data_IF_210755333782
#
_entry.id   IF_210755333782
#
_cell.length_a   1.000
_cell.length_b   1.000
_cell.length_c   1.000
_cell.angle_alpha   90.00
_cell.angle_beta   90.00
_cell.angle_gamma   90.00
#
_symmetry.space_group_name_H-M   'P 1'
#
loop_
_entity.id
_entity.type
_entity.pdbx_description
1 polymer ?
#
# COMPACT_ATOMS: atom_id res chain seq x y z
N UNK A 1 -19.58 11.49 -14.90
CA UNK A 1 -18.31 12.13 -15.19
C UNK A 1 -17.21 12.35 -14.63
N UNK A 2 -16.57 11.63 -14.56
CA UNK A 2 -14.70 11.52 -13.46
C UNK A 2 -14.80 13.25 -12.97
N UNK A 3 -14.96 13.45 -12.24
CA UNK A 3 -14.75 15.27 -11.78
C UNK A 3 -13.18 15.10 -11.08
N UNK A 4 -11.83 15.74 -11.05
CA UNK A 4 -10.67 16.23 -10.59
C UNK A 4 -10.51 14.96 -10.68
N UNK A 5 -9.64 14.09 -12.01
CA UNK A 5 -8.70 12.88 -12.52
C UNK A 5 -7.29 13.34 -12.37
N UNK A 6 -6.42 14.65 -11.73
CA UNK A 6 -5.50 14.69 -11.50
C UNK A 6 -4.99 15.18 -10.58
N UNK A 7 -5.57 15.54 -9.28
CA UNK A 7 -4.93 16.10 -8.14
C UNK A 7 -6.13 15.65 -7.34
N UNK A 8 -7.11 14.99 -7.70
CA UNK A 8 -8.43 14.33 -6.34
C UNK A 8 -8.77 15.11 -5.67
N UNK A 9 -9.52 15.17 -4.39
CA UNK A 9 -10.31 15.59 -3.43
C UNK A 9 -9.81 16.40 -2.43
N UNK A 10 -8.08 15.56 -2.08
CA UNK A 10 -7.69 16.40 -1.09
C UNK A 10 -7.52 15.14 -0.61
N UNK A 11 -6.34 14.72 0.47
CA UNK A 11 -6.13 13.42 1.39
C UNK A 11 -7.48 13.80 2.52
N UNK A 12 -8.11 12.34 2.94
CA UNK A 12 -8.48 12.07 3.86
C UNK A 12 -10.09 13.12 3.47
N UNK A 13 -10.24 13.37 2.34
CA UNK A 13 -11.69 13.72 2.34
C UNK A 13 -12.26 12.88 0.74
N UNK A 14 -12.41 11.44 1.10
CA UNK A 14 -13.35 11.10 0.22
C UNK A 14 -14.69 10.94 0.39
N UNK A 15 -15.64 11.05 1.26
CA UNK A 15 -16.71 11.88 1.51
C UNK A 15 -16.96 12.82 0.22
N UNK A 16 -16.70 13.74 -0.22
CA UNK A 16 -16.79 14.92 -1.01
C UNK A 16 -16.75 14.41 -2.07
N UNK A 17 -15.74 13.00 -2.60
CA UNK A 17 -15.70 12.59 -3.83
C UNK A 17 -17.02 11.87 -3.70
N UNK A 18 -17.51 11.35 -2.60
CA UNK A 18 -18.52 10.28 -2.56
C UNK A 18 -20.11 11.49 -2.90
N UNK A 19 -20.12 12.49 -2.26
CA UNK A 19 -21.83 13.19 -2.84
C UNK A 19 -21.51 13.83 -3.90
N UNK A 20 -19.93 13.57 -4.22
CA UNK A 20 -20.80 14.24 -5.77
C UNK A 20 -20.81 13.28 -6.90
N UNK A 21 -20.94 11.97 -6.90
CA UNK A 21 -21.91 11.36 -7.67
C UNK A 21 -23.22 10.77 -7.20
N UNK A 22 -24.07 10.81 -8.32
CA UNK A 22 -25.64 10.82 -7.69
C UNK A 22 -25.55 9.36 -7.61
N UNK A 23 -26.19 9.41 -6.24
CA UNK A 23 -26.63 8.20 -5.73
C UNK A 23 -27.84 8.00 -5.73
N UNK A 24 -28.62 6.66 -6.71
CA UNK A 24 -30.25 6.35 -6.14
C UNK A 24 -30.69 6.06 -5.04
N UNK A 25 -30.03 6.21 -3.71
CA UNK A 25 -30.56 5.50 -2.79
C UNK A 25 -30.18 6.94 -2.05
N UNK A 26 -31.39 8.11 -2.00
CA UNK A 26 -31.29 9.24 -0.91
C UNK A 26 -31.51 8.83 0.44
N UNK A 27 -30.22 8.52 1.44
CA UNK A 27 -30.55 8.74 3.03
C UNK A 27 -31.08 10.03 3.50
N UNK A 28 -32.07 9.96 4.55
CA UNK A 28 -32.11 11.05 5.80
C UNK A 28 -31.38 11.42 6.32
N UNK A 29 -30.63 10.46 6.59
CA UNK A 29 -28.93 11.09 7.67
C UNK A 29 -28.06 11.35 6.79
N UNK A 30 -27.48 12.56 6.59
CA UNK A 30 -25.40 12.46 6.16
C UNK A 30 -25.17 11.29 6.44
N UNK A 31 -24.17 10.96 5.27
CA UNK A 31 -23.24 9.31 4.85
C UNK A 31 -22.15 10.16 5.35
N UNK A 32 -21.54 10.03 6.35
CA UNK A 32 -19.92 10.81 6.40
C UNK A 32 -19.31 9.22 6.32
N UNK A 33 -18.55 9.17 5.07
CA UNK A 33 -17.44 8.09 4.42
C UNK A 33 -16.14 8.31 5.00
N UNK A 34 -15.86 7.98 6.21
CA UNK A 34 -14.60 8.09 6.45
C UNK A 34 -13.33 7.57 6.00
N UNK A 35 -13.07 6.28 5.31
CA UNK A 35 -12.73 5.66 4.23
C UNK A 35 -13.22 4.73 3.66
N UNK A 36 -12.44 4.36 2.15
CA UNK A 36 -13.41 3.88 1.08
C UNK A 36 -12.48 2.47 1.76
N UNK A 37 -13.10 0.77 1.39
CA UNK A 37 -13.01 -0.60 1.21
C UNK A 37 -11.79 -0.32 0.44
N UNK A 38 -11.58 -0.06 0.15
CA UNK A 38 -10.05 -0.40 -1.13
C UNK A 38 -9.22 1.12 -1.23
N UNK A 39 -8.37 0.42 -0.48
CA UNK A 39 -6.82 1.52 -0.62
C UNK A 39 -6.73 2.19 -1.88
N UNK A 40 -6.58 1.22 -3.01
CA UNK A 40 -6.26 2.16 -4.05
C UNK A 40 -7.49 2.99 -4.97
N UNK A 41 -8.27 3.05 -4.54
CA UNK A 41 -9.73 3.28 -5.30
C UNK A 41 -9.77 4.99 -4.18
N UNK A 42 -9.36 4.97 -2.86
CA UNK A 42 -9.31 5.78 -2.13
C UNK A 42 -8.05 6.82 -2.24
N UNK A 43 -6.95 6.42 -2.61
CA UNK A 43 -5.49 7.40 -3.38
C UNK A 43 -6.28 7.68 -4.51
N UNK A 44 -6.85 6.92 -5.88
CA UNK A 44 -7.41 7.46 -7.20
C UNK A 44 -8.18 8.67 -6.49
N UNK A 45 -9.11 8.46 -5.83
CA UNK A 45 -10.37 9.50 -5.71
C UNK A 45 -9.55 10.37 -5.11
N UNK A 46 -8.74 10.71 -3.92
CA UNK A 46 -8.43 11.95 -3.09
C UNK A 46 -7.34 12.74 -3.63
N UNK A 47 -6.08 11.80 -4.59
CA UNK A 47 -5.28 12.23 -4.76
C UNK A 47 -4.86 12.62 -6.51
N UNK A 48 -5.65 11.68 -7.16
CA UNK A 48 -6.05 11.61 -8.36
C UNK A 48 -5.03 11.11 -9.31
N UNK A 49 -4.51 11.14 -10.68
CA UNK A 49 -3.34 10.32 -11.08
C UNK A 49 -2.31 10.19 -10.70
N UNK A 50 -1.93 11.20 -9.98
CA UNK A 50 -0.29 11.73 -9.72
C UNK A 50 -0.09 10.85 -8.27
N UNK A 51 -1.07 11.19 -7.49
CA UNK A 51 -1.08 10.34 -6.14
C UNK A 51 -0.46 9.00 -6.50
N UNK A 52 -1.82 8.39 -7.37
CA UNK A 52 -2.00 7.02 -7.39
C UNK A 52 -0.88 6.42 -8.61
N UNK A 53 0.33 7.28 -9.12
CA UNK A 53 1.54 6.69 -9.96
C UNK A 53 2.38 6.76 -9.14
N UNK A 54 2.57 7.71 -8.12
CA UNK A 54 3.51 7.67 -6.88
C UNK A 54 3.26 6.26 -5.97
N UNK A 55 2.06 6.15 -5.75
CA UNK A 55 1.78 4.90 -4.65
C UNK A 55 1.79 3.48 -5.18
N UNK A 56 1.83 3.72 -6.31
CA UNK A 56 1.90 2.41 -7.28
C UNK A 56 3.49 2.14 -7.34
N UNK A 57 4.32 3.35 -7.51
CA UNK A 57 5.92 3.49 -7.65
C UNK A 57 6.11 2.52 -6.33
N UNK A 58 5.86 3.13 -5.50
CA UNK A 58 6.32 2.86 -4.06
C UNK A 58 6.02 1.02 -3.79
N UNK A 59 4.66 0.56 -4.49
CA UNK A 59 4.72 -0.64 -4.41
C UNK A 59 5.61 -1.55 -5.34
N UNK A 60 5.81 -1.22 -6.63
CA UNK A 60 6.47 -2.09 -7.20
C UNK A 60 8.03 -2.01 -6.89
N UNK A 61 8.49 -0.31 -6.32
CA UNK A 61 9.55 -0.55 -5.84
C UNK A 61 9.92 -1.50 -4.77
N UNK A 62 8.74 -1.93 -3.72
CA UNK A 62 9.34 -2.77 -2.28
C UNK A 62 8.70 -4.44 -3.06
N UNK A 63 8.16 -4.21 -4.12
CA UNK A 63 7.98 -5.77 -4.56
C UNK A 63 9.21 -6.17 -5.12
N UNK A 64 9.25 -5.33 -6.12
CA UNK A 64 11.33 -5.42 -6.62
C UNK A 64 11.94 -6.02 -5.70
N UNK A 65 12.34 -5.36 -4.55
CA UNK A 65 13.22 -5.17 -3.61
C UNK A 65 13.26 -6.92 -2.64
N UNK A 66 11.88 -6.76 -2.71
CA UNK A 66 11.99 -8.07 -1.44
C UNK A 66 11.66 -9.56 -2.63
N UNK A 67 11.03 -9.31 -3.42
CA UNK A 67 11.66 -10.56 -4.47
C UNK A 67 12.76 -10.72 -4.99
N UNK A 68 13.82 -9.60 -4.89
CA UNK A 68 15.04 -10.02 -5.33
C UNK A 68 16.08 -10.65 -3.64
N UNK A 69 15.37 -10.07 -3.03
CA UNK A 69 16.22 -10.50 -1.53
C UNK A 69 15.55 -12.10 -1.05
N UNK A 70 14.23 -12.19 -1.50
CA UNK A 70 13.47 -13.40 -1.70
C UNK A 70 14.36 -14.38 -2.31
N UNK A 71 14.68 -14.29 -3.64
CA UNK A 71 15.57 -15.19 -4.66
C UNK A 71 16.78 -15.65 -5.16
N UNK A 72 17.39 -14.03 -4.30
CA UNK A 72 18.98 -14.24 -4.57
C UNK A 72 20.03 -14.54 -3.19
N UNK A 73 19.58 -14.22 -2.09
CA UNK A 73 19.81 -14.29 -0.85
C UNK A 73 20.23 -15.66 -0.23
N UNK A 74 21.13 -15.99 0.51
CA UNK A 74 21.54 -16.99 1.43
C UNK A 74 20.35 -17.93 1.45
N UNK A 75 20.27 -19.29 1.36
CA UNK A 75 19.46 -20.34 1.57
C UNK A 75 18.94 -20.42 3.09
N UNK A 76 19.99 -19.81 4.45
CA UNK A 76 19.46 -19.45 4.98
C UNK A 76 18.52 -18.48 5.64
N UNK A 77 18.46 -17.49 5.03
CA UNK A 77 17.15 -15.84 4.92
C UNK A 77 16.64 -16.27 4.16
N UNK A 78 16.61 -17.67 3.05
CA UNK A 78 15.67 -17.24 1.64
C UNK A 78 13.84 -16.92 2.41
N UNK A 79 13.58 -17.97 3.56
CA UNK A 79 12.34 -18.02 3.92
C UNK A 79 12.30 -17.03 4.83
N UNK A 80 12.54 -16.32 5.28
CA UNK A 80 12.66 -15.41 5.80
C UNK A 80 12.16 -14.11 4.73
N UNK A 81 12.86 -14.04 4.19
CA UNK A 81 12.20 -12.64 2.50
C UNK A 81 11.29 -13.28 2.09
N UNK A 82 11.19 -14.57 1.86
CA UNK A 82 10.28 -15.20 1.06
C UNK A 82 8.69 -15.24 2.12
N UNK A 83 8.95 -15.25 3.42
CA UNK A 83 7.09 -14.76 4.29
C UNK A 83 7.10 -13.27 4.44
N UNK A 84 8.10 -12.24 4.29
CA UNK A 84 8.27 -11.08 4.54
C UNK A 84 6.91 -10.89 2.83
N UNK A 85 7.86 -11.21 1.70
CA UNK A 85 7.50 -10.88 0.46
C UNK A 85 5.89 -11.32 0.75
N UNK A 86 5.25 -12.67 1.14
CA UNK A 86 3.53 -13.17 0.91
C UNK A 86 3.14 -12.50 1.80
N UNK A 87 3.44 -12.33 3.37
CA UNK A 87 2.89 -10.81 4.06
C UNK A 87 2.36 -9.98 3.30
N UNK A 88 3.47 -9.07 2.19
CA UNK A 88 3.25 -8.21 1.82
C UNK A 88 2.09 -7.92 0.82
N UNK A 89 2.14 -9.25 0.18
CA UNK A 89 1.14 -9.85 -0.86
C UNK A 89 -0.39 -9.58 0.13
N UNK A 90 -0.12 -10.75 0.83
CA UNK A 90 -1.24 -10.70 1.48
C UNK A 90 -1.89 -8.98 2.37
N UNK A 91 -1.54 -8.31 2.23
CA UNK A 91 -1.64 -6.98 2.81
C UNK A 91 -2.12 -6.15 1.65
N UNK A 92 -1.49 -6.08 1.24
CA UNK A 92 -2.23 -5.84 -0.62
C UNK A 92 -3.21 -6.30 -0.83
N UNK A 93 -3.43 -7.29 -1.03
CA UNK A 93 -4.67 -7.69 -0.90
C UNK A 93 -6.03 -7.26 0.24
N UNK A 94 -5.57 -7.53 1.49
CA UNK A 94 -6.34 -7.36 2.79
C UNK A 94 -6.45 -5.66 2.51
N UNK A 95 -5.95 -4.70 2.20
CA UNK A 95 -5.92 -3.45 1.62
C UNK A 95 -7.26 -2.65 0.47
N UNK A 96 -7.51 -3.85 -0.19
CA UNK A 96 -8.42 -3.56 -1.12
C UNK A 96 -9.93 -4.23 -0.96
N UNK A 97 -10.18 -5.00 0.35
CA UNK A 97 -10.98 -4.98 0.57
C UNK A 97 -11.42 -5.04 2.22
N UNK A 98 -11.08 -4.11 2.68
CA UNK A 98 -11.20 -4.39 4.33
C UNK A 98 -10.60 -2.32 4.47
N UNK A 99 -11.44 -1.64 5.49
CA UNK A 99 -10.86 -0.76 6.03
C UNK A 99 -9.69 -0.60 7.07
N UNK A 100 -8.43 -0.14 6.66
CA UNK A 100 -7.44 -0.42 7.40
C UNK A 100 -7.23 0.93 8.33
N UNK A 101 -6.96 0.50 9.33
CA UNK A 101 -6.31 1.76 10.51
C UNK A 101 -6.07 2.42 10.02
N UNK A 102 -5.04 4.03 10.09
CA UNK A 102 -4.21 4.52 9.95
C UNK A 102 -2.66 4.20 10.63
N UNK A 103 -2.99 3.59 12.08
CA UNK A 103 -2.18 3.22 12.93
C UNK A 103 -1.34 1.46 12.06
N UNK A 104 -2.22 0.60 11.80
CA UNK A 104 -1.72 -0.34 10.57
C UNK A 104 -1.01 -0.02 10.12
N UNK A 105 -1.43 0.86 8.90
CA UNK A 105 -0.97 1.22 7.52
C UNK A 105 0.85 1.88 7.84
N UNK A 106 0.81 2.80 8.58
CA UNK A 106 1.98 3.63 9.43
C UNK A 106 3.08 2.31 9.61
N UNK A 107 2.36 1.49 10.76
CA UNK A 107 3.70 0.16 11.06
C UNK A 107 3.95 -0.46 10.20
N UNK A 108 3.46 -0.96 8.91
CA UNK A 108 3.17 -1.96 8.51
C UNK A 108 4.48 -1.03 7.62
N UNK A 109 4.07 0.01 6.29
CA UNK A 109 4.76 1.12 6.13
C UNK A 109 6.25 0.98 6.35
N UNK A 110 6.18 1.33 7.45
CA UNK A 110 8.05 1.93 8.14
C UNK A 110 8.53 0.24 8.01
N UNK A 111 7.66 -0.80 8.73
CA UNK A 111 8.34 -2.13 8.82
C UNK A 111 9.33 -2.38 7.29
N UNK A 112 8.38 -2.58 6.59
CA UNK A 112 8.54 -2.94 5.20
C UNK A 112 10.06 -2.05 4.59
N UNK A 113 9.61 -0.50 4.59
CA UNK A 113 10.19 0.18 4.72
C UNK A 113 12.42 0.26 4.86
N UNK A 114 12.68 -0.50 6.16
CA UNK A 114 13.18 -0.70 7.16
C UNK A 114 13.90 -2.00 6.03
N UNK A 115 13.15 -2.83 5.74
CA UNK A 115 13.38 -4.23 5.19
C UNK A 115 13.66 -4.17 4.32
N UNK A 116 13.29 -3.49 3.11
CA UNK A 116 13.75 -3.11 1.84
C UNK A 116 14.61 -2.62 1.26
N UNK A 117 15.69 -1.64 2.53
CA UNK A 117 16.76 -1.04 2.20
C UNK A 117 17.72 -1.79 2.66
N UNK A 118 17.38 -3.58 2.80
CA UNK A 118 18.74 -4.26 3.50
C UNK A 118 19.56 -4.70 2.43
N UNK A 119 20.56 -5.22 1.97
CA UNK A 119 21.79 -5.27 1.15
C UNK A 119 21.74 -6.72 0.91
N UNK A 120 21.59 -7.03 -0.51
CA UNK A 120 21.14 -8.49 -1.34
C UNK A 120 22.47 -9.34 -0.88
N UNK A 121 23.80 -8.96 -0.41
CA UNK A 121 25.04 -9.70 0.08
C UNK A 121 25.57 -9.99 1.55
N UNK A 122 24.29 -9.92 2.00
CA UNK A 122 24.58 -9.55 3.86
C UNK A 122 25.57 -10.53 4.49
N UNK A 123 25.86 -12.07 3.88
CA UNK A 123 26.49 -13.10 4.54
C UNK A 123 27.91 -13.81 3.39
N UNK A 124 29.07 -13.20 3.04
CA UNK A 124 30.11 -14.21 2.65
C UNK A 124 30.99 -13.58 4.04
N UNK A 125 31.02 -13.34 5.15
CA UNK A 125 32.14 -13.44 6.29
C UNK A 125 32.17 -14.77 6.66
N UNK A 126 33.65 -15.30 6.12
CA UNK A 126 34.08 -16.49 6.51
C UNK A 126 34.32 -16.41 8.52
N UNK A 127 33.40 -17.16 8.81
CA UNK A 127 33.75 -17.32 10.62
C UNK A 127 35.18 -17.33 10.61
N UNK A 128 35.82 -16.62 10.89
CA UNK A 128 36.93 -16.21 11.37
C UNK A 128 37.32 -17.40 12.79
N UNK A 129 38.24 -18.65 12.55
CA UNK A 129 38.28 -19.51 13.37
C UNK A 129 39.31 -19.36 14.58
#
# INVERSE_FOLDING_TARGET
>A
MIKRPLLGWGWANVDYAFKEVPYPMFYQHDIYLDKAHSSILEVFATTGIIGLSIYLCIIIYVLRRLFLLAFQTDRSQQLWYKTILLVFLLFLFHSQTNVISIAEELYFWFVIGVLANENINSKHAPLRK
#
